data_IF_071397215998
#
_entry.id   IF_071397215998
#
_cell.length_a   1.000
_cell.length_b   1.000
_cell.length_c   1.000
_cell.angle_alpha   90.00
_cell.angle_beta   90.00
_cell.angle_gamma   90.00
#
_symmetry.space_group_name_H-M   'P 1'
#
loop_
_entity.id
_entity.type
_entity.pdbx_description
1 polymer ?
#
# COMPACT_ATOMS: atom_id res chain seq x y z
N UNK A 1 25.84 -7.00 -52.85
CA UNK A 1 25.09 -6.13 -51.21
C UNK A 1 25.36 -7.61 -50.66
N UNK A 2 25.83 -7.73 -49.27
CA UNK A 2 26.08 -8.66 -48.97
C UNK A 2 25.14 -8.79 -47.77
N UNK A 3 24.04 -9.79 -47.83
CA UNK A 3 23.26 -9.73 -47.04
C UNK A 3 23.21 -9.98 -45.54
N UNK A 4 22.93 -8.86 -44.38
CA UNK A 4 22.76 -8.61 -43.02
C UNK A 4 21.37 -9.57 -42.85
N UNK A 5 21.51 -11.02 -42.95
CA UNK A 5 20.63 -11.53 -41.99
C UNK A 5 20.88 -11.36 -40.53
N UNK A 6 19.53 -11.12 -40.11
CA UNK A 6 19.35 -10.53 -38.59
C UNK A 6 18.39 -12.25 -38.01
N UNK A 7 19.76 -12.44 -37.84
CA UNK A 7 19.78 -13.66 -36.82
C UNK A 7 18.74 -13.53 -35.74
N UNK A 8 17.85 -13.85 -35.37
CA UNK A 8 17.02 -13.55 -34.24
C UNK A 8 18.05 -13.67 -32.42
N UNK A 9 18.21 -12.54 -32.45
CA UNK A 9 19.39 -12.96 -30.82
C UNK A 9 18.40 -13.92 -29.77
N UNK A 10 18.79 -14.96 -30.11
CA UNK A 10 18.93 -16.31 -29.30
C UNK A 10 18.99 -15.66 -28.05
N UNK A 11 18.32 -14.96 -27.01
CA UNK A 11 18.00 -14.61 -25.69
C UNK A 11 18.33 -15.98 -24.59
N UNK A 12 18.92 -15.78 -23.89
CA UNK A 12 18.92 -16.85 -22.42
C UNK A 12 18.44 -16.76 -22.06
N UNK A 13 17.61 -18.71 -21.77
CA UNK A 13 16.56 -19.02 -21.30
C UNK A 13 16.17 -18.34 -19.82
N UNK A 14 17.13 -17.88 -19.15
CA UNK A 14 17.32 -16.98 -17.43
C UNK A 14 16.72 -15.66 -17.66
N UNK A 15 16.95 -15.13 -18.70
CA UNK A 15 16.08 -13.65 -18.98
C UNK A 15 15.06 -13.64 -19.53
N UNK A 16 14.17 -14.36 -20.06
CA UNK A 16 13.11 -14.38 -20.57
C UNK A 16 11.93 -14.77 -18.67
N UNK A 17 12.51 -15.94 -18.23
CA UNK A 17 12.32 -16.27 -16.86
C UNK A 17 12.13 -15.47 -15.90
N UNK A 18 13.53 -14.35 -15.45
CA UNK A 18 13.57 -12.90 -14.89
C UNK A 18 12.49 -11.65 -15.33
N UNK A 19 12.21 -11.91 -16.95
CA UNK A 19 11.13 -10.59 -16.93
C UNK A 19 9.77 -11.04 -16.93
N UNK A 20 9.55 -12.42 -17.03
CA UNK A 20 8.56 -12.71 -16.48
C UNK A 20 7.97 -12.70 -15.39
N UNK A 21 8.85 -13.34 -14.21
CA UNK A 21 9.14 -12.94 -12.49
C UNK A 21 8.95 -11.11 -12.30
N UNK A 22 9.26 -10.70 -13.24
CA UNK A 22 9.52 -9.38 -12.71
C UNK A 22 7.90 -8.41 -13.25
N UNK A 23 7.36 -9.30 -14.77
CA UNK A 23 6.24 -8.32 -14.64
C UNK A 23 4.90 -8.92 -13.68
N UNK A 24 5.27 -10.19 -13.20
CA UNK A 24 4.00 -10.90 -12.43
C UNK A 24 3.74 -10.11 -10.94
N UNK A 25 5.85 -9.84 -10.41
CA UNK A 25 5.82 -9.16 -9.75
C UNK A 25 5.31 -8.00 -9.18
N UNK A 26 5.36 -7.32 -10.61
CA UNK A 26 4.49 -5.77 -10.46
C UNK A 26 2.72 -6.40 -10.52
N UNK A 27 2.46 -6.74 -11.10
CA UNK A 27 1.51 -7.06 -11.17
C UNK A 27 0.60 -7.34 -9.93
N UNK A 28 1.47 -8.33 -9.02
CA UNK A 28 0.44 -8.64 -8.19
C UNK A 28 0.69 -7.20 -7.07
N UNK A 29 1.56 -6.15 -7.13
CA UNK A 29 2.15 -5.07 -5.87
C UNK A 29 0.40 -4.50 -6.84
N UNK A 30 0.25 -4.31 -8.00
CA UNK A 30 -0.97 -3.23 -8.62
C UNK A 30 -1.89 -3.88 -8.24
N UNK A 31 -2.17 -5.28 -8.10
CA UNK A 31 -3.41 -5.65 -7.32
C UNK A 31 -3.55 -4.98 -5.93
N UNK A 32 -2.70 -5.74 -5.32
CA UNK A 32 -2.56 -5.65 -3.54
C UNK A 32 -2.69 -4.10 -3.45
N UNK A 33 -2.15 -2.96 -4.43
CA UNK A 33 -2.47 -1.54 -4.28
C UNK A 33 -3.69 -0.95 -4.86
N UNK A 34 -4.44 -1.62 -5.44
CA UNK A 34 -5.87 -1.17 -5.80
C UNK A 34 -7.15 -2.10 -4.73
N UNK A 35 -6.36 -3.46 -3.79
CA UNK A 35 -7.47 -3.80 -2.69
C UNK A 35 -7.25 -3.01 -1.61
N UNK A 36 -6.08 -2.51 -1.25
CA UNK A 36 -6.24 -1.59 0.05
C UNK A 36 -7.06 -0.41 -0.10
N UNK A 37 -6.41 0.44 -1.44
CA UNK A 37 -7.37 1.16 -1.61
C UNK A 37 -9.22 1.27 -1.35
N UNK A 38 -9.34 0.03 -2.23
CA UNK A 38 -10.48 -0.28 -1.84
C UNK A 38 -10.96 -0.81 -0.42
N UNK A 39 -10.30 -1.13 -0.10
CA UNK A 39 -10.70 -1.67 1.57
C UNK A 39 -10.83 -0.50 2.45
N UNK A 40 -9.66 0.24 2.19
CA UNK A 40 -10.03 2.21 2.89
C UNK A 40 -11.66 2.77 2.56
N UNK A 41 -12.11 2.78 1.30
CA UNK A 41 -12.73 3.55 0.37
C UNK A 41 -14.08 2.91 1.34
N UNK A 42 -14.24 1.66 0.88
CA UNK A 42 -15.21 0.79 1.87
C UNK A 42 -15.50 1.08 3.14
N UNK A 43 -13.93 1.17 3.98
CA UNK A 43 -14.18 1.28 5.18
C UNK A 43 -14.78 3.14 5.69
N UNK A 44 -14.11 3.81 4.52
CA UNK A 44 -14.66 5.33 4.58
C UNK A 44 -16.12 5.81 4.09
N UNK A 45 -16.92 4.47 3.62
CA UNK A 45 -18.33 5.28 3.10
C UNK A 45 -19.03 4.48 4.36
N UNK A 46 -18.57 2.99 4.91
CA UNK A 46 -19.31 2.89 5.83
C UNK A 46 -18.93 4.05 7.32
N UNK A 47 -18.13 4.53 7.81
CA UNK A 47 -17.75 5.58 8.26
C UNK A 47 -18.93 6.50 8.48
N UNK A 48 -19.03 7.04 7.21
CA UNK A 48 -19.41 8.04 7.12
C UNK A 48 -20.89 7.65 6.99
N UNK A 49 -21.66 6.43 6.53
CA UNK A 49 -23.01 6.25 6.53
C UNK A 49 -23.27 6.16 8.43
N UNK A 50 -22.90 5.40 8.61
CA UNK A 50 -22.60 5.38 10.55
C UNK A 50 -22.73 6.47 10.95
N UNK A 51 -21.98 7.48 11.10
CA UNK A 51 -21.82 8.95 11.50
C UNK A 51 -23.05 9.72 11.31
N UNK A 52 -23.47 9.90 9.93
CA UNK A 52 -24.29 10.46 9.36
C UNK A 52 -25.83 10.16 10.14
N UNK A 53 -26.03 8.74 10.45
CA UNK A 53 -27.22 7.99 11.14
C UNK A 53 -27.01 8.13 12.51
N UNK A 54 -25.50 8.16 13.26
CA UNK A 54 -25.62 8.75 14.67
C UNK A 54 -25.98 10.53 14.62
N UNK A 55 -25.41 10.79 13.60
CA UNK A 55 -25.51 12.82 13.91
C UNK A 55 -27.57 12.39 13.96
N UNK A 56 -28.14 12.26 13.07
CA UNK A 56 -29.77 12.32 13.02
C UNK A 56 -30.30 11.82 14.32
N UNK A 57 -30.06 10.83 15.07
CA UNK A 57 -30.48 10.65 16.20
C UNK A 57 -29.84 11.02 17.30
N UNK A 58 -28.75 11.48 17.32
CA UNK A 58 -28.58 12.94 18.18
C UNK A 58 -28.86 14.23 18.38
N UNK A 59 -29.40 14.74 17.08
CA UNK A 59 -30.64 15.74 17.29
C UNK A 59 -31.81 15.39 16.99
N UNK A 60 -32.10 14.41 16.87
CA UNK A 60 -33.73 14.00 17.71
C UNK A 60 -33.82 13.66 18.84
N UNK A 61 -33.12 13.58 19.52
CA UNK A 61 -32.88 12.97 21.21
C UNK A 61 -32.44 13.94 22.03
N UNK A 62 -33.20 14.64 23.19
CA UNK A 62 -33.04 15.82 23.77
C UNK A 62 -31.87 15.22 24.61
N UNK A 63 -30.72 16.09 24.71
CA UNK A 63 -29.47 15.38 25.75
C UNK A 63 -28.23 16.37 24.99
N UNK A 64 -27.18 16.01 25.53
CA UNK A 64 -25.69 16.56 25.30
C UNK A 64 -25.06 15.66 23.80
N UNK A 65 -24.62 16.12 23.01
CA UNK A 65 -24.63 15.59 21.89
C UNK A 65 -22.76 14.46 21.82
N UNK A 66 -23.55 13.33 21.97
CA UNK A 66 -22.67 12.54 22.29
C UNK A 66 -21.87 11.65 20.62
N UNK A 67 -22.87 12.22 19.42
CA UNK A 67 -22.00 11.75 18.39
C UNK A 67 -20.49 11.98 17.93
N UNK A 68 -20.72 12.82 18.68
CA UNK A 68 -18.63 13.32 18.97
C UNK A 68 -17.87 12.18 19.62
N UNK A 69 -18.52 11.44 20.06
CA UNK A 69 -17.58 10.52 20.70
C UNK A 69 -17.08 9.28 19.42
N UNK A 70 -17.97 8.81 18.90
CA UNK A 70 -17.83 7.97 18.26
C UNK A 70 -17.31 8.72 16.91
N UNK A 71 -17.34 9.70 16.09
CA UNK A 71 -17.13 10.18 14.98
C UNK A 71 -15.50 10.52 15.33
N UNK A 72 -14.83 10.88 16.57
CA UNK A 72 -13.68 11.49 17.10
C UNK A 72 -12.90 10.25 16.89
N UNK A 73 -13.58 8.84 17.87
CA UNK A 73 -12.57 7.89 18.31
C UNK A 73 -12.37 7.18 17.09
N UNK A 74 -13.18 6.90 16.56
CA UNK A 74 -13.49 5.81 15.08
C UNK A 74 -12.86 6.39 13.47
N UNK A 75 -12.75 8.33 14.00
CA UNK A 75 -12.42 9.67 13.27
C UNK A 75 -10.53 8.83 13.09
N UNK A 76 -10.22 8.90 13.86
CA UNK A 76 -8.85 9.01 14.42
C UNK A 76 -7.87 7.48 13.74
N UNK A 77 -8.61 6.43 13.79
CA UNK A 77 -8.31 5.06 13.34
C UNK A 77 -8.55 5.24 11.69
N UNK A 78 -9.63 5.19 11.42
CA UNK A 78 -9.55 5.72 9.59
C UNK A 78 -8.83 6.93 9.17
N UNK A 79 -7.94 7.94 10.03
CA UNK A 79 -7.01 8.54 9.90
C UNK A 79 -6.04 8.05 9.68
N UNK A 80 -5.67 6.86 10.87
CA UNK A 80 -4.16 6.20 10.46
C UNK A 80 -4.40 5.21 9.61
N UNK A 81 -5.51 4.44 8.97
CA UNK A 81 -5.88 3.75 8.19
C UNK A 81 -5.61 4.44 6.28
N UNK A 82 -6.49 5.60 6.67
CA UNK A 82 -5.81 6.81 5.19
C UNK A 82 -4.08 6.92 5.15
N UNK A 83 -3.75 7.01 6.05
CA UNK A 83 -2.64 7.59 6.45
C UNK A 83 -1.37 6.11 5.64
N UNK A 84 -1.68 4.80 6.05
CA UNK A 84 -1.26 3.99 5.77
C UNK A 84 -1.67 3.42 4.24
N UNK A 85 -2.38 3.56 3.79
CA UNK A 85 -3.00 3.49 2.55
C UNK A 85 -2.80 4.37 1.21
N UNK A 86 -2.67 5.61 1.52
CA UNK A 86 -2.30 6.46 0.95
C UNK A 86 -0.29 6.47 0.97
N UNK A 87 -0.05 5.47 2.30
CA UNK A 87 1.79 6.13 2.19
C UNK A 87 2.74 7.53 2.84
N UNK A 88 1.37 8.03 2.99
CA UNK A 88 1.37 9.75 3.31
C UNK A 88 2.75 9.52 4.75
N UNK A 89 2.76 8.36 5.69
CA UNK A 89 3.83 8.33 6.63
C UNK A 89 4.79 8.04 5.80
N UNK A 90 6.30 8.54 6.43
CA UNK A 90 7.38 8.26 5.76
C UNK A 90 8.31 7.16 6.42
N UNK A 91 7.22 6.76 7.78
CA UNK A 91 8.09 5.55 8.39
C UNK A 91 7.14 4.09 7.64
N UNK A 92 6.02 4.49 6.93
CA UNK A 92 5.44 3.10 6.59
C UNK A 92 5.81 3.16 5.42
N UNK A 93 6.46 3.58 4.73
CA UNK A 93 6.73 3.99 2.92
C UNK A 93 7.27 2.56 2.60
N UNK A 94 7.56 1.87 1.77
CA UNK A 94 8.24 1.04 1.46
C UNK A 94 9.80 1.26 0.97
N UNK A 95 10.40 2.03 0.88
CA UNK A 95 11.68 2.87 0.67
C UNK A 95 12.14 2.92 2.00
N UNK A 96 11.69 3.20 3.56
CA UNK A 96 11.76 2.83 4.89
C UNK A 96 11.85 1.56 5.18
N UNK A 97 11.05 0.63 4.50
CA UNK A 97 11.16 -0.47 5.53
C UNK A 97 12.58 -1.22 4.65
N UNK A 98 12.28 -1.26 3.20
CA UNK A 98 13.60 -1.48 2.51
C UNK A 98 15.22 -1.46 3.16
N UNK A 99 15.15 -0.02 3.67
CA UNK A 99 16.44 0.62 4.48
C UNK A 99 16.53 -0.44 5.95
N UNK A 100 15.09 -0.04 6.53
CA UNK A 100 15.09 -0.23 7.78
C UNK A 100 15.56 -2.57 7.73
N UNK A 101 15.09 -2.92 6.54
CA UNK A 101 15.91 -4.56 6.77
C UNK A 101 16.98 -4.03 6.18
N UNK A 102 17.90 -3.75 5.40
CA UNK A 102 18.98 -3.66 4.91
C UNK A 102 19.95 -3.62 6.28
N UNK A 103 19.57 -2.16 6.97
CA UNK A 103 20.54 -1.82 8.06
C UNK A 103 20.39 -2.88 9.25
N UNK A 104 19.29 -3.85 9.33
CA UNK A 104 19.12 -5.28 9.99
C UNK A 104 20.13 -5.92 9.80
N UNK A 105 19.93 -6.89 8.55
CA UNK A 105 20.82 -7.25 7.63
C UNK A 105 22.79 -7.13 7.98
N UNK A 106 23.17 -5.70 7.81
CA UNK A 106 24.31 -5.33 8.01
C UNK A 106 24.39 -5.35 9.72
N UNK A 107 24.07 -5.47 10.53
CA UNK A 107 24.11 -5.63 12.11
C UNK A 107 24.54 -6.75 12.19
N UNK A 108 23.36 -7.72 11.86
CA UNK A 108 23.71 -8.81 11.80
C UNK A 108 24.85 -9.81 11.24
N UNK A 109 25.29 -9.65 9.66
CA UNK A 109 26.23 -10.09 9.12
C UNK A 109 27.32 -9.42 8.86
N UNK A 110 27.37 -7.61 8.66
CA UNK A 110 28.34 -7.04 8.64
C UNK A 110 27.41 -6.69 6.93
N UNK A 111 28.74 -6.03 6.48
CA UNK A 111 28.50 -4.78 5.04
C UNK A 111 28.40 -6.07 3.90
N UNK A 112 27.52 -6.04 2.89
CA UNK A 112 27.80 -6.72 1.55
C UNK A 112 29.12 -6.74 1.09
N UNK A 113 29.45 -7.50 0.26
CA UNK A 113 30.92 -7.29 -0.19
C UNK A 113 30.93 -6.53 -1.80
N UNK A 114 31.44 -5.11 -1.19
CA UNK A 114 31.89 -4.85 -2.44
C UNK A 114 31.60 -4.99 -4.01
N UNK A 115 30.70 -4.85 -4.74
CA UNK A 115 30.71 -6.33 -6.48
C UNK A 115 32.16 -5.00 -7.03
#
# INVERSE_FOLDING_TARGET
MRGRSTEPVKLRPGIEVRDAAHSMEIEQWAWQRVQSMRAFYTHLMIYCVVNFALLIIDLASPGDPWFFYPLLGWGLGLGIHAAQTFERLPWFTRDWEQRKVQELIEEKIGPPPQA
#
